data_IF_915237759786
#
_entry.id   IF_915237759786
#
_cell.length_a   1.000
_cell.length_b   1.000
_cell.length_c   1.000
_cell.angle_alpha   90.00
_cell.angle_beta   90.00
_cell.angle_gamma   90.00
#
_symmetry.space_group_name_H-M   'P 1'
#
loop_
_entity.id
_entity.type
_entity.pdbx_description
1 polymer ?
#
# COMPACT_ATOMS: atom_id res chain seq x y z
N UNK A 1 -3.81 -27.86 25.15
CA UNK A 1 -2.50 -26.87 25.20
C UNK A 1 -2.49 -26.53 27.02
N UNK A 2 -1.45 -26.76 27.10
CA UNK A 2 -1.22 -26.60 28.62
C UNK A 2 -1.55 -24.76 28.83
N UNK A 3 -2.50 -24.74 29.92
CA UNK A 3 -3.15 -22.93 30.33
C UNK A 3 -1.56 -23.31 31.54
N UNK A 4 -1.48 -21.90 31.48
CA UNK A 4 -1.03 -20.88 32.67
C UNK A 4 -1.43 -20.04 33.55
N UNK A 5 -1.79 -19.82 34.25
CA UNK A 5 -2.63 -18.34 35.20
C UNK A 5 -2.10 -17.50 35.74
N UNK A 6 -2.16 -16.01 35.42
CA UNK A 6 -1.32 -15.08 35.87
C UNK A 6 -1.94 -13.94 36.16
N UNK A 7 -1.99 -12.72 36.17
CA UNK A 7 -2.51 -11.53 36.95
C UNK A 7 -2.54 -10.34 36.22
N UNK A 8 -3.23 -9.62 35.29
CA UNK A 8 -2.95 -8.32 34.52
C UNK A 8 -3.64 -7.32 35.30
N UNK A 9 -2.60 -6.35 35.86
CA UNK A 9 -3.59 -5.23 36.72
C UNK A 9 -4.85 -6.07 38.01
N UNK A 10 -3.98 -7.02 38.95
CA UNK A 10 -5.29 -7.86 39.81
C UNK A 10 -6.09 -8.52 39.00
N UNK A 11 -6.25 -8.33 37.74
CA UNK A 11 -7.63 -9.63 36.86
C UNK A 11 -6.94 -10.99 36.43
N UNK A 12 -7.22 -11.92 36.94
CA UNK A 12 -6.71 -13.53 36.89
C UNK A 12 -6.99 -13.80 35.55
N UNK A 13 -5.95 -14.32 35.09
CA UNK A 13 -6.42 -14.93 33.41
C UNK A 13 -5.67 -16.02 33.39
N UNK A 14 -6.54 -17.30 32.81
CA UNK A 14 -5.92 -18.52 32.45
C UNK A 14 -5.75 -18.60 30.71
N UNK A 15 -4.25 -18.31 30.65
CA UNK A 15 -3.89 -17.85 29.11
C UNK A 15 -2.88 -19.30 28.56
N UNK A 16 -2.81 -19.61 27.20
CA UNK A 16 -2.12 -20.51 26.79
C UNK A 16 -0.32 -20.38 26.93
N UNK A 17 0.57 -21.55 27.01
CA UNK A 17 1.44 -21.64 27.90
C UNK A 17 2.27 -21.21 26.53
N UNK A 18 3.10 -20.33 26.77
CA UNK A 18 4.06 -19.80 25.59
C UNK A 18 3.41 -18.58 24.88
N UNK A 19 2.55 -18.10 25.21
CA UNK A 19 2.22 -17.14 24.84
C UNK A 19 2.76 -15.86 25.43
N UNK A 20 2.69 -14.70 24.30
CA UNK A 20 3.91 -12.96 25.15
C UNK A 20 2.43 -12.56 26.45
N UNK A 21 3.08 -11.51 27.08
CA UNK A 21 2.44 -10.85 27.84
C UNK A 21 1.38 -10.02 26.81
N UNK A 22 1.73 -9.63 26.05
CA UNK A 22 1.33 -8.83 25.00
C UNK A 22 -0.59 -9.50 24.05
N UNK A 23 0.08 -10.44 23.68
CA UNK A 23 -0.83 -11.35 23.64
C UNK A 23 -2.15 -12.08 24.51
N UNK A 24 -1.99 -12.40 25.82
CA UNK A 24 -1.98 -12.53 26.82
C UNK A 24 -2.83 -11.30 27.11
N UNK A 25 -2.54 -9.89 27.19
CA UNK A 25 -3.06 -8.78 27.40
C UNK A 25 -3.84 -8.73 26.19
N UNK A 26 -4.04 -8.52 25.28
CA UNK A 26 -5.37 -8.51 24.24
C UNK A 26 -6.25 -9.35 24.36
N UNK A 27 -6.01 -10.85 24.54
CA UNK A 27 -6.60 -11.28 25.10
C UNK A 27 -7.99 -11.16 26.62
N UNK A 28 -7.11 -10.72 27.26
CA UNK A 28 -8.30 -9.64 28.46
C UNK A 28 -8.60 -8.47 27.95
N UNK A 29 -8.48 -7.51 26.60
CA UNK A 29 -9.13 -6.48 26.17
C UNK A 29 -8.13 -5.26 26.47
N UNK A 30 -7.12 -5.61 27.17
CA UNK A 30 -6.03 -4.75 27.78
C UNK A 30 -5.53 -4.29 26.77
N UNK A 31 -4.90 -3.51 25.98
CA UNK A 31 -4.73 -2.50 24.51
C UNK A 31 -3.27 -2.26 25.28
N UNK A 32 -2.17 -2.85 25.32
CA UNK A 32 -0.56 -2.53 25.38
C UNK A 32 -0.25 -1.83 24.23
N UNK A 33 0.03 -0.74 24.10
CA UNK A 33 0.90 0.21 22.83
C UNK A 33 1.84 -0.75 22.34
N UNK A 34 2.30 -0.99 21.06
CA UNK A 34 3.26 -1.20 19.97
C UNK A 34 3.28 -0.06 19.14
N UNK A 35 5.16 -0.24 18.54
CA UNK A 35 5.24 0.62 17.18
C UNK A 35 5.74 -0.28 16.58
N UNK A 36 6.86 -1.16 16.64
CA UNK A 36 7.85 -2.27 15.88
C UNK A 36 6.59 -3.42 15.95
N UNK A 37 5.81 -3.84 16.85
CA UNK A 37 5.26 -5.25 16.57
C UNK A 37 4.85 -5.19 15.60
N UNK A 38 4.55 -6.09 15.07
CA UNK A 38 3.43 -7.25 14.28
C UNK A 38 3.66 -8.41 14.20
N UNK A 39 2.21 -9.36 14.62
CA UNK A 39 1.92 -10.70 14.81
C UNK A 39 2.45 -11.06 13.75
N UNK A 40 3.36 -12.65 14.12
CA UNK A 40 3.49 -13.71 12.86
C UNK A 40 4.55 -12.90 11.97
N UNK A 41 4.88 -11.90 11.87
CA UNK A 41 6.08 -10.90 11.43
C UNK A 41 7.37 -10.15 11.65
N UNK A 42 6.84 -9.36 12.54
CA UNK A 42 8.18 -8.25 13.43
C UNK A 42 8.25 -8.36 14.89
N UNK A 43 9.06 -9.39 15.48
CA UNK A 43 8.36 -9.38 16.90
C UNK A 43 9.97 -9.06 17.56
N UNK A 44 10.69 -8.11 17.61
CA UNK A 44 11.85 -7.63 17.90
C UNK A 44 12.16 -7.24 18.61
N UNK A 45 10.94 -6.51 19.47
CA UNK A 45 11.70 -5.73 20.90
C UNK A 45 11.90 -4.59 20.60
N UNK A 46 11.95 -3.65 19.52
CA UNK A 46 13.29 -2.67 19.45
C UNK A 46 12.42 -1.54 20.17
N UNK A 47 11.40 -1.20 19.91
CA UNK A 47 10.82 0.48 20.56
C UNK A 47 10.68 0.18 21.52
N UNK A 48 10.80 -1.00 22.69
CA UNK A 48 10.42 -0.91 23.94
C UNK A 48 9.02 0.27 24.50
N UNK A 49 8.10 0.37 23.66
CA UNK A 49 6.86 1.48 24.08
C UNK A 49 6.23 0.26 25.03
N UNK A 50 6.34 -0.85 24.54
CA UNK A 50 5.28 -1.80 25.28
C UNK A 50 6.07 -2.74 26.60
N UNK A 51 6.88 -1.52 27.38
CA UNK A 51 6.90 -1.85 28.54
C UNK A 51 6.20 -2.26 29.31
N UNK A 52 6.40 -3.34 30.35
CA UNK A 52 5.30 -3.29 31.54
C UNK A 52 6.04 -3.47 32.67
N UNK A 53 5.58 -3.89 33.82
CA UNK A 53 5.92 -3.99 35.27
C UNK A 53 5.85 -5.70 35.46
N UNK A 54 6.55 -6.23 35.84
CA UNK A 54 6.23 -7.85 36.23
C UNK A 54 6.69 -7.44 37.71
N UNK A 55 5.87 -8.44 38.85
CA UNK A 55 6.69 -8.07 39.92
C UNK A 55 7.48 -9.34 40.08
N UNK A 56 8.12 -9.06 41.29
CA UNK A 56 9.74 -9.49 41.49
C UNK A 56 10.72 -9.23 40.49
N UNK A 57 10.15 -8.64 39.72
CA UNK A 57 11.30 -8.12 38.58
C UNK A 57 12.07 -6.92 38.24
N UNK A 58 13.42 -6.82 38.45
CA UNK A 58 14.35 -5.80 38.80
C UNK A 58 14.21 -4.67 37.61
N UNK A 59 14.05 -4.98 36.07
CA UNK A 59 13.37 -3.97 35.47
C UNK A 59 12.08 -3.95 34.87
N UNK A 60 11.48 -3.23 34.22
CA UNK A 60 10.72 -3.74 33.08
C UNK A 60 10.96 -4.14 31.80
N UNK A 61 9.79 -5.03 31.52
CA UNK A 61 10.28 -6.25 30.27
C UNK A 61 9.37 -5.81 29.34
N UNK A 62 9.66 -5.92 28.02
CA UNK A 62 9.05 -5.80 26.63
C UNK A 62 7.50 -7.05 26.69
N UNK A 63 6.46 -6.43 26.67
CA UNK A 63 5.48 -7.46 26.52
C UNK A 63 5.15 -7.89 25.53
N UNK A 64 5.90 -7.48 24.00
CA UNK A 64 5.40 -8.43 23.08
C UNK A 64 6.71 -9.49 22.59
N UNK A 65 7.27 -9.79 23.84
CA UNK A 65 8.60 -10.87 23.17
C UNK A 65 8.65 -11.34 24.74
N UNK A 66 8.16 -11.28 25.78
CA UNK A 66 8.39 -11.89 27.24
C UNK A 66 7.35 -12.96 27.44
N UNK A 67 7.68 -13.83 27.25
CA UNK A 67 6.46 -15.06 27.57
C UNK A 67 5.75 -15.04 29.15
N UNK A 68 4.67 -15.50 29.14
CA UNK A 68 4.27 -15.57 30.19
C UNK A 68 4.93 -17.09 30.81
N UNK A 69 4.26 -17.09 32.13
CA UNK A 69 4.83 -18.10 33.32
C UNK A 69 3.72 -18.06 34.10
N UNK A 70 3.77 -19.95 34.88
CA UNK A 70 2.60 -19.27 36.19
C UNK A 70 2.72 -18.64 37.46
N UNK A 71 1.86 -18.29 37.98
CA UNK A 71 1.61 -17.45 38.91
C UNK A 71 2.27 -15.90 38.69
N UNK A 72 2.16 -15.76 37.42
CA UNK A 72 3.30 -14.23 37.23
C UNK A 72 1.74 -13.23 37.24
N UNK A 73 2.01 -12.05 37.98
CA UNK A 73 1.64 -10.90 38.16
C UNK A 73 2.50 -9.43 37.68
N UNK A 74 1.31 -8.80 36.60
CA UNK A 74 1.93 -7.73 35.80
C UNK A 74 1.07 -7.10 35.88
N UNK A 75 1.32 -5.64 35.99
CA UNK A 75 0.70 -4.29 35.79
C UNK A 75 1.60 -3.39 34.45
N UNK A 76 0.37 -3.13 33.55
CA UNK A 76 0.78 -2.36 32.44
C UNK A 76 0.35 -0.59 32.65
N UNK A 77 0.19 -0.38 33.59
CA UNK A 77 -0.28 1.27 33.79
C UNK A 77 0.03 1.70 35.29
N UNK A 78 1.18 1.01 35.73
CA UNK A 78 1.86 1.59 37.05
C UNK A 78 2.39 3.01 36.40
N UNK A 79 2.69 3.75 37.60
CA UNK A 79 2.93 5.01 37.55
C UNK A 79 4.76 4.72 36.42
N UNK A 80 5.47 3.69 37.35
CA UNK A 80 6.59 3.44 36.91
C UNK A 80 6.43 3.08 35.44
N UNK A 81 5.91 2.56 34.49
CA UNK A 81 5.67 2.00 33.22
C UNK A 81 5.11 3.40 32.58
N UNK A 82 4.03 4.18 33.35
CA UNK A 82 4.34 5.35 32.37
C UNK A 82 4.91 6.45 32.17
N UNK A 83 5.91 6.40 32.97
CA UNK A 83 6.74 7.60 33.11
C UNK A 83 8.14 6.95 32.29
N UNK A 84 7.96 5.31 31.80
CA UNK A 84 9.48 4.85 31.01
C UNK A 84 8.30 4.96 29.31
N UNK A 85 7.11 4.52 29.42
CA UNK A 85 7.09 5.23 27.80
C UNK A 85 6.75 6.70 27.24
N UNK A 86 6.45 7.56 28.53
CA UNK A 86 6.57 9.26 28.32
C UNK A 86 8.00 8.84 27.69
N UNK A 87 8.99 8.78 28.70
CA UNK A 87 10.41 9.21 28.46
C UNK A 87 10.69 8.42 27.15
N UNK A 88 10.50 7.18 26.80
CA UNK A 88 10.92 6.33 25.16
C UNK A 88 9.93 7.24 24.39
N UNK A 89 8.91 7.92 23.88
CA UNK A 89 8.68 8.31 23.25
C UNK A 89 9.34 9.83 22.86
N UNK A 90 9.59 10.84 24.44
CA UNK A 90 10.44 12.05 24.16
C UNK A 90 11.85 11.47 23.42
N UNK A 91 12.83 10.37 23.47
CA UNK A 91 13.73 9.72 23.24
C UNK A 91 13.46 9.59 21.78
N UNK A 92 12.38 9.18 21.32
CA UNK A 92 12.42 9.19 19.88
C UNK A 92 12.45 10.22 18.89
N UNK A 93 11.70 11.28 19.52
CA UNK A 93 11.62 12.41 19.08
C UNK A 93 12.45 13.44 18.80
N UNK A 94 13.80 12.74 19.58
CA UNK A 94 15.07 13.66 19.68
C UNK A 94 15.60 13.19 18.36
N UNK A 95 15.36 12.51 17.57
CA UNK A 95 16.14 12.05 16.44
C UNK A 95 15.09 12.29 15.35
N UNK A 96 14.31 12.36 15.56
CA UNK A 96 12.75 12.46 14.56
C UNK A 96 12.77 13.85 13.49
N UNK A 97 12.33 14.08 12.45
CA UNK A 97 11.72 15.49 12.03
C UNK A 97 10.28 15.68 12.44
N UNK A 98 10.31 16.70 13.34
CA UNK A 98 9.14 17.24 14.08
C UNK A 98 8.19 18.08 13.02
N UNK A 99 8.32 17.82 11.86
CA UNK A 99 7.48 18.57 11.23
C UNK A 99 6.08 18.21 10.87
N UNK A 100 5.64 17.91 11.91
CA UNK A 100 3.98 16.91 11.85
C UNK A 100 3.19 17.68 10.97
N UNK A 101 2.58 18.86 11.13
CA UNK A 101 1.86 19.52 10.21
C UNK A 101 1.67 19.33 8.62
N UNK A 102 3.17 19.26 7.81
CA UNK A 102 3.45 19.18 6.65
C UNK A 102 3.50 17.54 6.35
N UNK A 103 3.83 16.64 7.84
CA UNK A 103 4.09 15.30 6.83
C UNK A 103 2.85 14.87 6.31
N UNK A 104 2.74 13.77 5.52
CA UNK A 104 2.14 13.09 4.69
C UNK A 104 1.00 12.27 5.88
N UNK A 105 1.58 11.80 6.89
CA UNK A 105 1.21 11.42 7.85
C UNK A 105 0.04 12.07 9.43
N UNK A 106 0.00 13.07 9.01
CA UNK A 106 -0.88 14.05 9.88
C UNK A 106 -1.53 13.91 10.44
N UNK A 107 -2.38 13.62 11.39
CA UNK A 107 -2.95 12.89 11.82
C UNK A 107 -3.16 11.29 12.19
N UNK A 108 -2.56 10.93 11.06
CA UNK A 108 -2.70 9.19 10.59
C UNK A 108 -1.44 8.65 11.27
N UNK A 109 -0.42 9.27 12.06
CA UNK A 109 0.73 8.84 12.58
C UNK A 109 0.69 7.82 13.82
N UNK A 110 1.40 6.80 13.97
CA UNK A 110 0.94 6.24 15.30
C UNK A 110 2.12 6.95 16.23
N UNK A 111 3.16 6.78 15.72
CA UNK A 111 4.37 8.14 16.92
C UNK A 111 3.19 8.95 17.58
N UNK A 112 2.71 10.05 16.88
CA UNK A 112 1.98 11.26 17.14
C UNK A 112 0.55 11.15 17.78
N UNK A 113 -0.27 9.93 17.42
CA UNK A 113 -1.25 9.48 18.31
C UNK A 113 -0.60 9.06 19.92
N UNK A 114 0.45 8.31 19.85
CA UNK A 114 1.36 7.91 21.41
C UNK A 114 1.48 8.95 22.10
N UNK A 115 2.24 10.10 21.38
CA UNK A 115 2.48 11.18 21.81
C UNK A 115 1.81 12.29 22.87
N UNK A 116 0.31 12.45 21.72
CA UNK A 116 -1.11 12.84 22.76
C UNK A 116 -0.97 12.46 23.41
N UNK A 117 -1.26 10.87 23.31
CA UNK A 117 -2.14 9.87 24.59
C UNK A 117 -1.03 9.55 25.78
N UNK A 118 -0.18 9.78 25.64
CA UNK A 118 1.08 9.70 26.77
C UNK A 118 1.42 11.61 27.90
N UNK A 119 0.56 12.23 26.65
CA UNK A 119 0.89 13.60 27.23
C UNK A 119 2.24 13.97 27.20
N UNK A 120 2.88 13.99 25.87
CA UNK A 120 4.48 14.38 25.85
C UNK A 120 4.18 16.19 25.51
N UNK A 121 4.41 16.83 26.55
CA UNK A 121 4.24 18.45 26.02
C UNK A 121 5.56 18.91 25.81
N UNK A 122 6.78 18.77 25.92
CA UNK A 122 8.54 18.86 25.71
C UNK A 122 8.87 18.22 24.07
N UNK A 123 8.47 18.77 23.19
CA UNK A 123 9.12 17.51 22.21
C UNK A 123 10.32 17.77 21.64
N UNK A 124 11.16 18.32 22.30
CA UNK A 124 13.08 18.97 22.70
C UNK A 124 12.94 18.48 23.80
N UNK A 125 12.64 17.96 24.53
CA UNK A 125 13.12 17.23 26.14
C UNK A 125 14.93 16.75 25.96
N UNK A 126 14.83 16.32 24.70
CA UNK A 126 16.71 15.63 24.59
C UNK A 126 16.99 15.45 22.98
N UNK A 127 16.53 17.24 22.87
CA UNK A 127 17.01 18.02 21.60
C UNK A 127 19.09 17.64 21.77
N UNK A 128 19.73 17.40 20.60
CA UNK A 128 21.36 17.40 20.55
C UNK A 128 21.65 17.41 18.82
N UNK A 129 22.51 17.06 18.28
CA UNK A 129 23.32 16.85 17.60
C UNK A 129 22.68 15.52 16.68
N UNK A 130 22.13 15.75 15.81
CA UNK A 130 21.19 14.39 14.94
C UNK A 130 21.92 14.18 13.70
N UNK A 131 22.44 12.95 12.95
CA UNK A 131 22.74 12.96 11.67
C UNK A 131 21.79 12.96 10.71
N UNK A 132 22.10 13.77 10.16
CA UNK A 132 20.85 13.95 8.87
C UNK A 132 20.93 13.22 7.61
N UNK A 133 20.05 12.23 7.23
CA UNK A 133 19.85 11.72 6.22
C UNK A 133 19.28 12.26 4.84
N UNK A 134 20.04 11.87 3.48
CA UNK A 134 19.58 13.09 2.34
C UNK A 134 18.33 12.03 2.20
N UNK A 135 17.42 12.65 1.51
CA UNK A 135 15.88 12.35 1.01
C UNK A 135 16.08 11.41 0.13
N UNK A 136 15.88 9.93 -0.34
CA UNK A 136 16.06 8.84 -1.20
C UNK A 136 14.91 8.93 -2.33
N UNK A 137 15.09 9.54 -3.45
CA UNK A 137 13.93 9.95 -4.37
C UNK A 137 14.03 9.00 -5.45
N UNK A 138 15.19 8.04 -5.39
CA UNK A 138 15.58 7.64 -6.87
C UNK A 138 14.65 6.79 -7.56
N UNK A 139 14.06 6.27 -6.75
CA UNK A 139 12.50 5.63 -7.24
C UNK A 139 11.63 6.56 -8.12
N UNK A 140 10.88 6.05 -8.78
CA UNK A 140 9.77 6.63 -9.45
C UNK A 140 8.46 7.10 -8.88
N UNK A 141 8.41 6.36 -7.69
CA UNK A 141 7.15 6.06 -7.29
C UNK A 141 7.02 6.20 -5.76
N UNK A 142 7.98 6.24 -5.18
CA UNK A 142 8.37 6.37 -3.18
C UNK A 142 9.72 7.09 -3.15
N UNK A 143 9.61 7.69 -1.67
CA UNK A 143 10.90 8.21 -0.76
C UNK A 143 10.86 7.46 -0.03
N UNK A 144 12.12 7.19 0.41
CA UNK A 144 12.29 7.68 1.57
C UNK A 144 13.05 8.77 2.37
N UNK A 145 12.70 8.69 3.66
CA UNK A 145 12.84 10.13 4.67
C UNK A 145 13.42 9.67 5.98
N UNK A 146 14.93 9.16 6.07
CA UNK A 146 15.60 8.62 7.71
C UNK A 146 14.98 9.75 8.87
N UNK A 147 15.47 10.91 8.11
CA UNK A 147 14.80 11.71 9.35
C UNK A 147 13.66 11.52 10.11
N UNK A 148 12.44 10.63 9.62
CA UNK A 148 11.40 10.69 9.78
C UNK A 148 11.25 9.08 10.66
N UNK A 149 13.02 8.23 10.38
CA UNK A 149 12.56 7.05 11.04
C UNK A 149 12.73 7.03 12.05
N UNK A 150 11.87 5.42 12.92
CA UNK A 150 11.91 5.67 13.99
C UNK A 150 12.75 3.69 14.58
N UNK A 151 13.22 3.47 13.67
CA UNK A 151 14.10 2.12 13.36
C UNK A 151 13.34 1.20 14.16
N UNK A 152 11.91 1.06 13.82
CA UNK A 152 11.04 0.03 14.31
C UNK A 152 11.23 -1.56 13.34
N UNK A 153 11.70 -1.25 12.41
CA UNK A 153 12.08 -1.98 11.05
C UNK A 153 10.95 -3.08 10.96
N UNK A 154 9.34 -2.38 10.94
CA UNK A 154 8.12 -3.17 10.02
C UNK A 154 8.55 -3.26 8.55
N UNK A 155 9.16 -1.83 8.24
CA UNK A 155 9.38 -2.11 6.73
C UNK A 155 10.50 -3.06 6.24
N UNK A 156 11.54 -3.34 7.16
CA UNK A 156 12.47 -4.65 6.91
C UNK A 156 11.97 -5.82 6.86
N UNK A 157 10.97 -6.22 7.74
CA UNK A 157 10.29 -7.44 7.74
C UNK A 157 9.06 -7.63 6.66
N UNK A 158 8.67 -6.92 6.64
CA UNK A 158 7.69 -6.27 5.45
C UNK A 158 7.93 -6.77 3.86
N UNK A 159 9.14 -6.45 3.64
CA UNK A 159 9.79 -6.63 2.41
C UNK A 159 10.67 -8.00 2.36
N UNK A 160 11.10 -8.89 3.25
CA UNK A 160 11.46 -10.01 3.42
C UNK A 160 10.66 -11.04 3.28
N UNK A 161 9.42 -10.86 3.84
CA UNK A 161 7.67 -11.59 3.72
C UNK A 161 7.55 -11.31 2.12
N UNK A 162 7.72 -10.42 1.63
CA UNK A 162 7.70 -10.32 0.12
C UNK A 162 8.45 -11.01 -0.64
N UNK A 163 9.25 -11.82 -0.32
CA UNK A 163 10.79 -12.50 -0.81
C UNK A 163 11.67 -11.27 -1.60
N UNK A 164 11.69 -10.33 -1.28
CA UNK A 164 12.39 -9.19 -1.76
C UNK A 164 13.67 -8.97 -1.37
N UNK A 165 13.64 -8.65 0.28
CA UNK A 165 14.54 -7.91 1.04
C UNK A 165 15.55 -7.36 0.97
N UNK A 166 15.17 -6.53 0.22
CA UNK A 166 16.21 -5.29 -0.59
C UNK A 166 16.61 -3.80 0.49
N UNK A 167 15.57 -3.99 1.89
CA UNK A 167 16.02 -2.66 2.56
C UNK A 167 16.64 -3.80 4.13
N UNK A 168 17.16 -3.42 5.00
CA UNK A 168 17.95 -3.70 6.40
C UNK A 168 18.21 -2.24 6.96
N UNK A 169 18.53 -2.65 8.34
CA UNK A 169 19.75 -1.79 8.92
C UNK A 169 20.89 -1.91 8.39
N UNK A 170 21.46 -0.58 7.96
CA UNK A 170 22.67 -0.16 7.86
C UNK A 170 23.16 0.53 8.77
N UNK A 171 24.68 0.33 8.89
CA UNK A 171 25.52 1.17 9.99
C UNK A 171 25.42 0.63 11.34
N UNK A 172 25.43 1.15 12.51
CA UNK A 172 25.99 0.75 14.37
C UNK A 172 25.66 2.07 14.92
N UNK A 173 25.04 1.86 16.04
CA UNK A 173 24.55 2.28 17.30
C UNK A 173 24.18 4.13 16.85
N UNK A 174 24.28 4.96 16.92
CA UNK A 174 23.62 6.96 16.94
C UNK A 174 23.14 6.64 14.85
N UNK A 175 24.49 5.87 14.42
CA UNK A 175 24.25 6.46 12.88
C UNK A 175 23.47 4.95 11.87
N UNK A 176 22.76 4.63 13.19
CA UNK A 176 22.02 2.96 12.65
C UNK A 176 20.75 3.96 11.88
N UNK A 177 20.68 3.64 10.46
CA UNK A 177 19.92 4.20 9.47
C UNK A 177 18.74 2.80 8.46
N UNK A 178 17.83 3.12 7.85
CA UNK A 178 17.31 1.95 7.13
C UNK A 178 17.86 2.56 5.85
N UNK A 179 18.60 1.21 5.19
CA UNK A 179 18.98 1.55 3.86
C UNK A 179 19.26 0.40 2.93
N UNK A 180 19.48 0.10 1.95
CA UNK A 180 20.04 -1.29 0.94
C UNK A 180 21.02 -1.30 1.23
N UNK A 181 22.10 -2.23 0.66
CA UNK A 181 23.05 -2.75 1.26
C UNK A 181 24.08 -2.14 0.10
N UNK A 182 25.13 -1.92 0.71
CA UNK A 182 26.38 -1.37 0.32
C UNK A 182 25.96 0.35 -0.09
N UNK A 183 25.06 0.90 0.97
CA UNK A 183 24.28 2.39 0.65
C UNK A 183 23.92 3.10 -0.44
N UNK A 184 23.51 1.64 -1.41
CA UNK A 184 22.70 2.36 -2.49
C UNK A 184 21.49 2.62 -2.38
N UNK A 185 21.28 3.35 -3.48
CA UNK A 185 19.55 4.21 -3.51
C UNK A 185 18.85 2.92 -3.61
N UNK A 186 17.48 3.32 -3.03
CA UNK A 186 16.38 2.30 -3.60
C UNK A 186 15.64 2.40 -4.98
N UNK A 187 16.35 3.03 -6.12
CA UNK A 187 16.57 2.82 -7.54
C UNK A 187 17.24 1.87 -8.17
N UNK A 188 18.19 1.97 -7.60
CA UNK A 188 19.60 0.85 -7.80
C UNK A 188 19.46 -0.47 -7.54
N UNK A 189 18.79 -1.13 -6.12
CA UNK A 189 18.79 -2.39 -6.48
C UNK A 189 16.87 -2.83 -6.64
N UNK A 190 17.40 -4.41 -6.53
CA UNK A 190 15.92 -5.08 -6.89
C UNK A 190 14.32 -5.04 -6.34
N UNK A 191 14.51 -3.84 -6.25
CA UNK A 191 13.29 -3.38 -5.57
C UNK A 191 11.69 -3.32 -6.50
N UNK A 192 10.77 -4.28 -6.19
CA UNK A 192 9.65 -4.45 -6.88
C UNK A 192 8.67 -3.57 -6.65
N UNK A 193 8.93 -2.18 -6.02
CA UNK A 193 7.71 -1.79 -5.95
C UNK A 193 6.48 -1.55 -5.62
N UNK A 194 6.44 -2.67 -4.70
CA UNK A 194 5.01 -3.71 -3.87
C UNK A 194 4.27 -2.44 -2.84
N UNK A 195 5.05 -2.07 -2.46
CA UNK A 195 4.71 -0.45 -1.16
C UNK A 195 4.73 -1.20 -0.01
N UNK A 196 4.48 -2.27 0.49
CA UNK A 196 4.64 -2.64 1.47
C UNK A 196 5.12 -2.49 2.97
N UNK A 197 6.57 -2.08 2.03
CA UNK A 197 7.49 -0.86 3.52
C UNK A 197 6.43 0.37 3.48
N UNK A 198 5.59 0.83 2.93
CA UNK A 198 4.85 1.54 2.48
C UNK A 198 3.68 1.81 3.63
N UNK A 199 2.83 0.98 3.89
CA UNK A 199 1.82 0.19 4.06
C UNK A 199 1.96 0.13 5.76
N UNK A 200 3.38 -0.70 6.15
CA UNK A 200 3.81 -1.36 7.27
C UNK A 200 4.48 -0.26 8.18
N UNK A 201 5.14 0.76 7.58
CA UNK A 201 5.60 1.84 8.26
C UNK A 201 4.98 3.16 9.42
N UNK A 202 4.76 2.84 10.62
CA UNK A 202 4.28 3.45 11.68
C UNK A 202 4.10 5.17 11.31
N UNK A 203 5.11 5.73 10.98
CA UNK A 203 5.16 7.09 10.39
C UNK A 203 5.39 7.86 9.11
N UNK A 204 5.98 8.86 8.92
CA UNK A 204 6.00 9.43 7.29
C UNK A 204 7.57 9.21 6.70
N UNK A 205 8.23 7.79 7.53
CA UNK A 205 9.49 7.74 6.62
C UNK A 205 9.07 7.14 5.33
N UNK A 206 8.58 6.20 5.35
CA UNK A 206 8.49 5.76 3.53
C UNK A 206 6.95 6.05 3.09
N UNK A 207 6.79 7.10 1.89
CA UNK A 207 5.42 7.76 1.54
C UNK A 207 5.99 7.44 0.35
N UNK A 208 4.47 7.10 -0.57
CA UNK A 208 4.48 7.25 -2.26
C UNK A 208 5.00 8.71 -2.82
N UNK A 209 5.42 8.84 -3.48
CA UNK A 209 6.07 9.94 -4.32
C UNK A 209 4.24 10.71 -5.16
N UNK A 210 4.38 12.21 -4.13
CA UNK A 210 2.81 12.86 -4.14
C UNK A 210 3.47 13.04 -5.58
N UNK A 211 1.58 12.88 -6.48
CA UNK A 211 1.56 13.46 -8.02
C UNK A 211 0.24 14.12 -7.86
N UNK A 212 -0.18 14.76 -7.00
CA UNK A 212 -1.55 15.62 -6.81
C UNK A 212 -1.81 16.60 -7.80
N UNK A 213 -0.18 17.53 -7.21
CA UNK A 213 -0.11 18.57 -8.08
C UNK A 213 -0.17 18.88 -9.68
N UNK A 214 0.86 17.55 -10.07
CA UNK A 214 1.01 17.50 -11.58
C UNK A 214 -0.96 17.08 -11.53
N UNK A 215 -1.67 16.54 -11.50
CA UNK A 215 -2.93 16.14 -11.80
C UNK A 215 -3.48 17.19 -11.84
N UNK A 216 -3.78 17.99 -10.63
CA UNK A 216 -4.31 19.59 -10.29
C UNK A 216 -4.17 20.30 -11.44
N UNK A 217 -2.54 20.58 -12.02
CA UNK A 217 -2.24 21.49 -12.97
C UNK A 217 -3.63 20.83 -14.46
N UNK A 218 -2.82 19.70 -14.51
CA UNK A 218 -3.50 19.09 -15.82
C UNK A 218 -5.02 19.40 -16.07
N UNK A 219 -5.80 19.03 -14.50
CA UNK A 219 -7.36 19.90 -14.53
C UNK A 219 -7.83 21.28 -14.80
N UNK A 220 -6.28 21.82 -14.34
CA UNK A 220 -6.51 23.89 -14.58
C UNK A 220 -6.39 23.56 -15.89
N UNK A 221 -5.56 22.82 -17.05
CA UNK A 221 -5.45 23.41 -18.70
C UNK A 221 -6.75 23.29 -19.11
N UNK A 222 -7.44 24.09 -19.70
CA UNK A 222 -8.20 24.24 -20.52
C UNK A 222 -8.59 23.52 -21.86
N UNK A 223 -6.80 23.10 -22.21
CA UNK A 223 -6.21 22.32 -23.94
C UNK A 223 -6.30 20.85 -23.87
N UNK A 224 -6.23 20.60 -22.05
CA UNK A 224 -6.31 18.83 -21.62
C UNK A 224 -7.42 18.59 -21.51
N UNK A 225 -8.12 17.44 -21.89
CA UNK A 225 -9.13 16.33 -21.78
C UNK A 225 -8.49 15.67 -20.60
N UNK A 226 -9.18 15.57 -19.56
CA UNK A 226 -8.30 15.18 -18.46
C UNK A 226 -9.55 13.45 -18.09
N UNK A 227 -9.10 12.32 -18.19
CA UNK A 227 -9.71 10.98 -18.21
C UNK A 227 -9.46 9.95 -17.22
N UNK A 228 -9.90 10.18 -15.97
CA UNK A 228 -9.53 9.34 -15.10
C UNK A 228 -10.44 7.46 -15.51
N UNK A 229 -9.73 6.74 -15.14
CA UNK A 229 -10.23 5.17 -14.63
C UNK A 229 -9.97 5.18 -13.08
N UNK A 230 -10.88 4.26 -12.58
CA UNK A 230 -10.59 3.74 -11.31
C UNK A 230 -10.55 2.14 -11.13
N UNK A 231 -9.91 1.75 -10.20
CA UNK A 231 -9.30 0.23 -10.52
C UNK A 231 -10.52 -0.60 -9.25
N UNK A 232 -10.98 -1.25 -9.39
CA UNK A 232 -11.94 -2.29 -8.44
C UNK A 232 -11.90 -1.89 -6.89
N UNK A 233 -10.70 -1.99 -6.52
CA UNK A 233 -10.59 -1.77 -5.36
C UNK A 233 -10.61 -0.69 -4.58
N UNK A 234 -10.59 0.18 -5.53
CA UNK A 234 -10.73 1.50 -5.16
C UNK A 234 -11.82 2.19 -4.56
N UNK A 235 -13.10 1.21 -4.72
CA UNK A 235 -14.34 1.81 -4.49
C UNK A 235 -15.16 0.90 -3.10
N UNK A 236 -13.87 0.22 -2.57
CA UNK A 236 -14.32 -0.45 -1.33
C UNK A 236 -13.14 -0.11 0.01
N UNK A 237 -12.14 0.73 -0.54
CA UNK A 237 -11.20 1.20 0.11
C UNK A 237 -11.13 2.92 0.49
N UNK A 238 -11.42 3.55 -0.50
CA UNK A 238 -11.87 5.04 -0.19
C UNK A 238 -12.55 5.25 0.66
N UNK A 239 -14.00 4.67 1.12
CA UNK A 239 -14.65 4.91 2.29
C UNK A 239 -13.99 5.01 3.76
N UNK A 240 -13.11 4.29 3.94
CA UNK A 240 -12.53 4.11 5.36
C UNK A 240 -11.39 5.70 5.60
N UNK A 241 -11.27 5.96 4.35
CA UNK A 241 -9.96 7.45 4.29
C UNK A 241 -11.49 8.57 4.78
N UNK A 242 -12.65 8.11 4.83
CA UNK A 242 -13.73 9.19 5.29
C UNK A 242 -14.48 8.75 6.53
N UNK A 243 -14.19 7.82 7.50
CA UNK A 243 -14.40 7.17 8.64
C UNK A 243 -15.70 6.13 7.87
N UNK A 244 -15.81 6.20 6.46
CA UNK A 244 -16.70 4.51 7.14
C UNK A 244 -16.29 3.78 7.40
N UNK A 245 -17.35 2.59 7.27
CA UNK A 245 -16.63 1.01 8.02
C UNK A 245 -16.03 0.57 6.59
N UNK A 246 -14.72 -0.31 7.21
CA UNK A 246 -14.05 -1.37 6.13
C UNK A 246 -14.62 -1.78 5.16
N UNK A 247 -14.42 -1.99 4.16
CA UNK A 247 -15.18 -1.88 2.72
C UNK A 247 -16.52 -1.90 2.22
N UNK A 248 -17.19 -0.25 2.93
CA UNK A 248 -18.04 0.35 2.08
C UNK A 248 -17.83 0.70 1.25
N UNK A 249 -18.60 0.23 -0.01
CA UNK A 249 -18.97 0.29 -1.27
C UNK A 249 -19.47 2.02 -1.57
N UNK A 250 -18.30 2.27 -2.30
CA UNK A 250 -18.26 3.91 -2.61
C UNK A 250 -18.61 3.99 -4.08
N UNK A 251 -18.57 3.30 -4.55
CA UNK A 251 -18.54 3.27 -6.31
C UNK A 251 -19.29 4.33 -6.70
N UNK A 252 -20.70 5.00 -6.61
CA UNK A 252 -21.38 5.84 -6.93
C UNK A 252 -20.93 7.43 -6.52
N UNK A 253 -20.67 7.79 -5.32
CA UNK A 253 -20.15 8.74 -4.21
C UNK A 253 -18.29 8.73 -5.24
N UNK A 254 -17.50 7.75 -5.24
CA UNK A 254 -16.36 8.24 -5.67
C UNK A 254 -16.37 8.16 -7.61
N UNK A 255 -17.33 7.93 -7.99
CA UNK A 255 -17.75 8.47 -9.63
C UNK A 255 -18.04 9.98 -9.47
N UNK A 256 -18.69 10.84 -8.58
CA UNK A 256 -19.63 11.91 -8.36
C UNK A 256 -18.48 12.96 -7.68
N UNK A 257 -17.69 12.15 -6.65
CA UNK A 257 -16.44 12.88 -6.40
C UNK A 257 -15.12 13.55 -7.01
N UNK A 258 -15.02 12.69 -8.68
CA UNK A 258 -14.14 12.59 -9.45
C UNK A 258 -14.23 13.40 -10.42
N UNK A 259 -15.58 13.54 -10.61
CA UNK A 259 -16.62 14.78 -11.22
C UNK A 259 -16.34 16.20 -11.00
N UNK A 260 -16.65 16.22 -9.48
CA UNK A 260 -16.50 17.47 -9.37
C UNK A 260 -14.95 18.00 -8.41
N UNK A 261 -14.30 17.16 -8.92
CA UNK A 261 -13.06 17.15 -9.25
C UNK A 261 -12.24 17.87 -10.49
N UNK A 262 -13.15 17.84 -11.05
CA UNK A 262 -13.29 18.29 -12.77
C UNK A 262 -12.39 17.52 -13.85
N UNK A 263 -12.35 16.22 -13.27
CA UNK A 263 -12.43 15.00 -14.23
C UNK A 263 -13.61 15.45 -15.55
N UNK A 264 -13.00 15.32 -16.70
CA UNK A 264 -14.11 15.29 -18.06
C UNK A 264 -15.02 14.24 -18.54
N UNK A 265 -14.04 12.78 -18.10
CA UNK A 265 -14.76 11.62 -18.42
C UNK A 265 -13.86 10.70 -17.20
N UNK A 266 -14.84 9.67 -16.41
CA UNK A 266 -14.44 8.54 -15.22
C UNK A 266 -14.92 7.30 -15.77
N UNK A 267 -14.22 6.52 -15.93
CA UNK A 267 -14.35 5.29 -16.67
C UNK A 267 -14.18 4.32 -15.26
N UNK A 268 -14.72 2.78 -15.70
CA UNK A 268 -14.22 2.01 -14.97
C UNK A 268 -13.37 1.19 -15.21
N UNK A 269 -12.64 0.24 -14.35
CA UNK A 269 -11.44 -0.58 -14.93
C UNK A 269 -11.28 -1.59 -15.74
N UNK A 270 -13.07 -1.95 -14.85
CA UNK A 270 -13.53 -3.76 -15.15
C UNK A 270 -13.72 -3.77 -16.73
N UNK A 271 -14.02 -2.70 -17.64
CA UNK A 271 -14.34 -3.04 -19.10
C UNK A 271 -13.11 -3.04 -19.59
N UNK A 272 -11.59 -2.82 -19.02
CA UNK A 272 -10.43 -2.74 -19.87
C UNK A 272 -9.76 -4.40 -19.21
N UNK A 273 -10.65 -5.12 -17.96
CA UNK A 273 -10.80 -6.30 -17.42
C UNK A 273 -10.98 -7.07 -18.48
N UNK A 274 -12.43 -7.07 -19.04
CA UNK A 274 -13.13 -8.09 -19.36
C UNK A 274 -12.18 -7.95 -21.41
N UNK A 275 -11.78 -6.67 -21.85
CA UNK A 275 -10.45 -6.76 -22.94
C UNK A 275 -9.32 -7.87 -22.50
N UNK A 276 -9.11 -7.67 -21.59
CA UNK A 276 -7.98 -8.80 -21.16
C UNK A 276 -8.09 -9.94 -20.72
N UNK A 277 -9.18 -10.48 -20.49
CA UNK A 277 -9.63 -12.07 -20.16
C UNK A 277 -9.99 -12.08 -22.07
N UNK A 278 -10.40 -11.31 -22.41
CA UNK A 278 -10.66 -12.31 -24.17
C UNK A 278 -8.87 -12.24 -25.02
N UNK A 279 -8.60 -11.02 -24.98
CA UNK A 279 -6.92 -11.40 -25.80
C UNK A 279 -6.34 -12.35 -25.18
N UNK A 280 -6.46 -12.59 -23.71
CA UNK A 280 -5.65 -13.86 -22.95
C UNK A 280 -5.58 -15.00 -22.90
N UNK A 281 -7.32 -15.57 -23.20
CA UNK A 281 -8.10 -16.33 -23.93
C UNK A 281 -7.70 -16.42 -25.12
N UNK A 282 -7.72 -15.87 -26.33
CA UNK A 282 -7.13 -16.09 -27.62
C UNK A 282 -5.44 -16.64 -27.74
N UNK A 283 -4.36 -15.92 -26.67
CA UNK A 283 -3.30 -16.00 -26.55
C UNK A 283 -3.15 -18.00 -26.38
N UNK A 284 -3.96 -17.55 -25.19
CA UNK A 284 -3.75 -19.52 -24.45
C UNK A 284 -4.47 -20.34 -25.16
N UNK A 285 -5.71 -19.89 -26.40
CA UNK A 285 -5.59 -21.10 -27.48
C UNK A 285 -4.52 -20.89 -28.61
N UNK A 286 -4.09 -20.37 -28.68
CA UNK A 286 -2.80 -20.30 -29.65
C UNK A 286 -1.65 -20.74 -29.30
N UNK A 287 -1.51 -20.30 -28.02
CA UNK A 287 -0.33 -21.27 -27.74
C UNK A 287 -0.36 -22.75 -27.93
N UNK A 288 -1.44 -23.07 -27.05
CA UNK A 288 -2.09 -24.33 -26.84
C UNK A 288 -2.38 -25.36 -28.44
N UNK A 289 -2.61 -24.39 -29.73
CA UNK A 289 -2.61 -25.06 -30.42
C UNK A 289 -1.44 -25.17 -31.59
N UNK A 290 -0.55 -24.37 -31.05
CA UNK A 290 0.61 -24.26 -31.55
C UNK A 290 1.71 -24.28 -31.17
N UNK A 291 1.67 -24.89 -29.95
CA UNK A 291 2.99 -25.64 -29.49
C UNK A 291 3.84 -24.43 -28.36
N UNK A 292 3.03 -23.41 -28.33
CA UNK A 292 3.67 -22.22 -26.95
C UNK A 292 4.28 -22.29 -25.93
N UNK A 293 4.73 -21.78 -25.34
CA UNK A 293 5.35 -21.84 -23.75
C UNK A 293 4.05 -21.74 -22.48
N UNK A 294 4.19 -22.88 -22.29
CA UNK A 294 3.26 -23.33 -20.92
C UNK A 294 3.70 -23.53 -19.57
N UNK A 295 2.90 -22.83 -18.38
CA UNK A 295 1.70 -22.46 -18.32
C UNK A 295 1.39 -20.90 -18.93
N UNK A 296 0.43 -20.19 -19.54
CA UNK A 296 0.29 -19.24 -18.99
C UNK A 296 0.12 -18.22 -18.24
N UNK A 297 0.80 -17.27 -17.90
CA UNK A 297 1.07 -16.37 -16.35
C UNK A 297 0.18 -14.76 -16.71
N UNK A 298 -0.80 -14.69 -16.11
CA UNK A 298 -0.98 -13.15 -16.64
C UNK A 298 -0.26 -12.27 -16.04
N UNK A 299 -0.40 -11.23 -16.68
CA UNK A 299 0.75 -9.95 -16.50
C UNK A 299 0.45 -8.77 -16.03
N UNK A 300 -0.90 -8.80 -15.43
CA UNK A 300 -1.86 -7.33 -15.16
C UNK A 300 -1.25 -6.89 -13.67
N UNK A 301 -0.57 -7.29 -12.43
CA UNK A 301 0.19 -6.88 -11.80
C UNK A 301 1.74 -6.39 -11.91
N UNK A 302 1.65 -4.95 -11.63
CA UNK A 302 3.47 -4.78 -12.02
C UNK A 302 4.53 -4.91 -11.04
N UNK A 303 4.18 -5.21 -9.84
CA UNK A 303 4.87 -5.90 -8.64
C UNK A 303 5.05 -7.31 -9.38
N UNK A 304 4.32 -8.19 -9.78
CA UNK A 304 4.87 -9.29 -9.97
C UNK A 304 5.60 -9.58 -11.34
N UNK A 305 5.48 -8.19 -11.96
CA UNK A 305 6.35 -8.29 -13.50
C UNK A 305 7.50 -7.88 -13.14
N UNK A 306 7.74 -7.34 -12.12
CA UNK A 306 9.00 -6.63 -11.72
C UNK A 306 10.21 -8.09 -10.98
N UNK A 307 8.84 -8.62 -10.02
CA UNK A 307 9.65 -9.68 -9.38
C UNK A 307 9.79 -10.88 -9.95
N UNK A 308 9.58 -10.95 -11.60
CA UNK A 308 9.69 -12.37 -12.54
C UNK A 308 10.86 -11.68 -12.99
N UNK A 309 10.95 -10.36 -13.31
CA UNK A 309 12.09 -9.74 -14.09
C UNK A 309 13.36 -10.05 -13.30
N UNK A 310 13.54 -9.66 -11.99
CA UNK A 310 14.58 -9.86 -11.15
C UNK A 310 14.94 -11.15 -10.88
N UNK A 311 14.16 -11.68 -10.27
CA UNK A 311 14.14 -13.58 -9.47
C UNK A 311 13.69 -14.48 -10.20
N UNK A 312 13.42 -14.23 -11.44
CA UNK A 312 12.92 -15.05 -12.19
C UNK A 312 13.12 -15.28 -13.56
N UNK A 313 13.88 -14.57 -14.21
CA UNK A 313 13.94 -14.27 -15.92
C UNK A 313 13.32 -15.27 -16.76
N UNK A 314 13.37 -16.40 -16.25
CA UNK A 314 13.20 -18.04 -17.34
C UNK A 314 11.66 -18.00 -16.81
N UNK A 315 11.21 -17.58 -16.17
CA UNK A 315 9.37 -17.53 -16.11
C UNK A 315 8.81 -16.10 -17.50
N UNK A 316 9.96 -15.35 -17.58
CA UNK A 316 9.12 -14.30 -18.45
C UNK A 316 8.62 -14.41 -19.87
N UNK A 317 9.28 -15.85 -21.03
CA UNK A 317 7.83 -15.78 -21.44
C UNK A 317 7.10 -16.85 -21.12
N UNK A 318 6.48 -17.44 -19.99
CA UNK A 318 5.26 -17.47 -19.97
C UNK A 318 4.24 -16.72 -19.31
N UNK A 319 5.26 -15.28 -19.17
CA UNK A 319 3.95 -14.06 -19.08
C UNK A 319 3.01 -13.57 -20.28
N UNK A 320 1.66 -13.47 -20.20
CA UNK A 320 0.97 -13.43 -20.65
C UNK A 320 1.18 -12.21 -21.84
N UNK A 321 1.54 -11.75 -23.45
CA UNK A 321 1.69 -10.61 -24.32
C UNK A 321 0.61 -9.51 -23.67
N UNK A 322 -0.55 -9.96 -23.31
CA UNK A 322 -1.73 -9.21 -23.56
C UNK A 322 -1.12 -7.90 -22.27
N UNK A 323 -1.54 -6.70 -23.41
CA UNK A 323 -1.80 -5.26 -22.12
C UNK A 323 -2.45 -5.35 -21.13
N UNK A 324 -1.90 -4.82 -19.85
CA UNK A 324 -2.62 -4.74 -18.99
C UNK A 324 -4.19 -3.81 -18.80
N UNK A 325 -4.67 -3.84 -17.72
CA UNK A 325 -6.28 -3.74 -18.27
C UNK A 325 -6.06 -2.67 -17.84
N UNK A 326 -5.83 -1.60 -17.64
CA UNK A 326 -5.60 -0.26 -17.88
C UNK A 326 -4.70 0.18 -19.12
N UNK A 327 -4.25 -0.43 -19.70
CA UNK A 327 -3.37 -0.24 -21.06
C UNK A 327 -4.21 -0.42 -22.01
N UNK A 328 -5.05 -1.48 -21.68
CA UNK A 328 -6.18 -1.50 -22.63
C UNK A 328 -7.33 -1.43 -22.96
N UNK A 329 -8.05 -0.18 -21.76
CA UNK A 329 -8.65 0.88 -21.70
C UNK A 329 -8.34 2.05 -22.13
N UNK A 330 -6.96 2.29 -22.37
CA UNK A 330 -6.30 3.23 -22.87
C UNK A 330 -5.89 3.45 -24.30
N UNK A 331 -6.33 2.12 -24.55
CA UNK A 331 -6.24 1.81 -25.91
C UNK A 331 -7.58 2.26 -27.03
N UNK A 332 -8.88 1.69 -25.91
CA UNK A 332 -10.36 1.71 -26.82
C UNK A 332 -10.78 2.82 -26.86
N UNK A 333 -10.25 4.01 -25.59
CA UNK A 333 -10.59 5.13 -25.41
C UNK A 333 -10.00 6.40 -26.71
N UNK A 334 -9.07 6.01 -27.68
CA UNK A 334 -8.70 7.37 -28.21
C UNK A 334 -9.20 7.05 -29.54
N UNK A 335 -10.11 8.14 -30.33
CA UNK A 335 -10.78 8.31 -31.10
C UNK A 335 -10.08 8.06 -32.69
N UNK A 336 -10.52 7.24 -33.62
CA UNK A 336 -9.72 7.06 -34.38
C UNK A 336 -9.53 8.11 -35.68
N UNK A 337 -9.21 9.25 -35.04
CA UNK A 337 -8.64 10.19 -35.95
C UNK A 337 -7.81 10.97 -35.64
N UNK A 338 -6.21 11.47 -36.31
CA UNK A 338 -5.14 12.43 -35.66
C UNK A 338 -6.25 13.64 -35.62
N UNK A 339 -6.47 14.31 -34.69
CA UNK A 339 -6.53 15.57 -34.22
C UNK A 339 -5.26 16.32 -33.55
N UNK A 340 -5.15 17.24 -33.76
CA UNK A 340 -4.08 18.00 -33.51
C UNK A 340 -3.78 18.05 -31.65
N UNK A 341 -2.46 16.92 -31.13
CA UNK A 341 -2.65 17.42 -30.32
C UNK A 341 -3.56 18.38 -28.42
N UNK A 342 -4.13 17.24 -28.53
CA UNK A 342 -4.93 16.88 -27.33
C UNK A 342 -4.19 16.08 -26.43
N UNK A 343 -3.70 16.20 -25.57
CA UNK A 343 -2.74 15.24 -24.83
C UNK A 343 -3.81 14.78 -23.82
N UNK A 344 -4.49 13.73 -23.58
CA UNK A 344 -5.06 13.06 -23.13
C UNK A 344 -4.93 12.41 -21.98
N UNK A 345 -4.70 13.01 -20.69
CA UNK A 345 -3.54 12.68 -19.29
C UNK A 345 -5.04 11.61 -19.01
N UNK A 346 -4.15 10.72 -18.23
CA UNK A 346 -5.29 9.48 -17.67
C UNK A 346 -4.76 9.13 -15.99
N UNK A 347 -5.95 9.20 -15.19
CA UNK A 347 -5.46 8.58 -14.11
C UNK A 347 -5.68 7.69 -13.82
N UNK A 348 -5.09 6.80 -12.87
CA UNK A 348 -6.14 5.45 -12.63
C UNK A 348 -5.09 5.37 -11.00
N UNK A 349 -6.53 5.39 -10.12
CA UNK A 349 -6.13 5.11 -8.91
C UNK A 349 -6.07 3.62 -8.71
N UNK A 350 -4.75 2.66 -8.45
CA UNK A 350 -4.75 1.67 -7.90
C UNK A 350 -5.28 1.39 -6.41
N UNK A 351 -5.39 0.43 -5.78
CA UNK A 351 -5.65 0.11 -4.55
C UNK A 351 -4.61 0.34 -3.95
N UNK A 352 -4.32 0.48 -2.41
CA UNK A 352 -2.59 0.81 -1.95
C UNK A 352 -1.88 0.18 -1.65
N UNK A 353 -1.50 -1.51 -2.15
CA UNK A 353 -0.88 -2.04 -2.58
C UNK A 353 -0.15 -2.00 -4.23
N UNK A 354 -0.55 -1.55 -4.55
CA UNK A 354 0.64 -1.42 -6.26
C UNK A 354 0.82 0.12 -6.96
N UNK A 355 1.66 0.84 -6.14
CA UNK A 355 2.57 1.35 -7.23
C UNK A 355 2.66 1.47 -8.03
N UNK A 356 1.60 1.72 -9.16
CA UNK A 356 1.79 2.07 -10.70
C UNK A 356 2.91 2.43 -11.49
N UNK A 357 4.29 2.29 -11.31
CA UNK A 357 4.76 3.70 -12.37
C UNK A 357 5.37 2.95 -13.08
N UNK A 358 6.49 1.23 -12.91
CA UNK A 358 7.19 1.05 -14.05
C UNK A 358 6.41 -0.18 -14.93
N UNK A 359 4.53 0.03 -15.71
CA UNK A 359 4.86 -0.17 -17.11
C UNK A 359 5.56 -0.01 -17.96
N UNK A 360 6.50 1.02 -18.13
CA UNK A 360 7.28 0.73 -19.03
C UNK A 360 9.04 0.24 -19.32
N UNK A 361 8.47 -0.82 -18.28
CA UNK A 361 10.16 -1.34 -18.33
C UNK A 361 9.47 -2.47 -19.72
N UNK A 362 8.17 -3.15 -19.84
CA UNK A 362 7.60 -3.76 -21.11
C UNK A 362 8.29 -3.20 -22.20
N UNK A 363 8.42 -1.82 -22.05
CA UNK A 363 8.55 -1.32 -23.64
C UNK A 363 9.61 -1.46 -23.84
N UNK A 364 11.24 -1.80 -23.15
CA UNK A 364 12.10 -1.81 -23.27
C UNK A 364 12.70 -3.57 -24.36
N UNK A 365 12.02 -4.78 -23.50
CA UNK A 365 11.97 -5.71 -24.14
C UNK A 365 11.11 -6.15 -25.58
N UNK A 366 10.34 -5.85 -25.19
CA UNK A 366 9.05 -6.06 -26.44
C UNK A 366 8.67 -5.25 -27.84
N UNK A 367 9.64 -3.94 -27.62
CA UNK A 367 10.12 -2.83 -28.79
C UNK A 367 10.30 -3.50 -30.46
N UNK A 368 9.38 -3.66 -31.00
CA UNK A 368 9.33 -3.38 -32.69
C UNK A 368 8.45 -2.44 -33.08
N UNK A 369 7.23 -1.96 -32.44
CA UNK A 369 6.58 -0.61 -32.34
C UNK A 369 6.19 0.26 -31.06
N UNK A 370 6.95 1.11 -31.18
CA UNK A 370 6.52 2.32 -30.33
C UNK A 370 5.77 2.83 -30.74
N UNK A 371 4.39 3.04 -29.88
CA UNK A 371 3.86 4.00 -29.72
C UNK A 371 3.71 5.27 -29.14
N UNK A 372 4.22 6.68 -29.83
CA UNK A 372 4.58 7.54 -29.63
C UNK A 372 4.44 8.30 -28.93
N UNK A 373 3.59 7.96 -27.51
CA UNK A 373 2.93 8.55 -26.52
C UNK A 373 2.92 7.38 -25.45
N UNK A 374 3.40 8.01 -24.13
CA UNK A 374 2.98 6.85 -22.93
C UNK A 374 1.30 6.82 -22.74
N UNK A 375 1.35 5.35 -22.46
CA UNK A 375 -0.72 5.07 -22.42
C UNK A 375 -1.10 5.56 -20.75
N UNK A 376 -0.18 6.09 -20.10
CA UNK A 376 -1.23 6.62 -18.72
C UNK A 376 0.28 7.62 -18.20
N UNK A 377 -0.55 8.84 -17.53
CA UNK A 377 0.48 9.85 -17.57
C UNK A 377 0.92 9.85 -15.68
N UNK A 378 0.01 10.00 -15.32
CA UNK A 378 -0.23 9.75 -13.47
C UNK A 378 -0.98 8.92 -13.07
N UNK A 379 -0.56 8.39 -11.68
CA UNK A 379 -1.38 7.42 -11.05
C UNK A 379 -1.25 7.87 -9.43
N UNK A 380 -2.39 7.89 -9.02
CA UNK A 380 -2.65 8.25 -7.76
C UNK A 380 -3.08 7.10 -7.12
N UNK A 381 -2.65 7.10 -5.44
CA UNK A 381 -3.01 5.96 -4.28
C UNK A 381 -4.54 6.93 -4.36
N UNK A 382 -5.14 5.54 -3.38
CA UNK A 382 -6.36 6.17 -2.63
C UNK A 382 -6.07 7.24 -1.59
N UNK A 383 -4.98 7.28 -0.81
CA UNK A 383 -4.75 8.07 -0.09
C UNK A 383 -4.41 9.85 -0.77
N UNK A 384 -3.67 9.72 -1.78
CA UNK A 384 -3.74 10.50 -2.51
C UNK A 384 -4.89 11.31 -3.33
N UNK A 385 -5.80 10.46 -3.82
CA UNK A 385 -7.13 10.61 -4.01
C UNK A 385 -7.85 11.51 -3.21
N UNK A 386 -7.69 11.08 -2.34
CA UNK A 386 -8.45 11.14 -0.57
C UNK A 386 -8.42 12.43 0.12
N UNK A 387 -6.42 12.86 -0.48
CA UNK A 387 -6.18 14.04 0.25
C UNK A 387 -6.82 15.08 -0.88
N UNK A 388 -6.94 14.77 -2.06
CA UNK A 388 -7.55 15.88 -3.34
C UNK A 388 -9.02 16.17 -3.18
N UNK A 389 -9.99 15.21 -2.85
CA UNK A 389 -11.00 14.93 -2.17
C UNK A 389 -11.44 16.54 -0.54
N UNK A 390 -10.97 15.78 -0.23
CA UNK A 390 -10.28 16.48 1.34
C UNK A 390 -10.02 18.52 1.14
N UNK A 391 -8.76 18.26 -0.04
CA UNK A 391 -8.35 19.65 -0.08
C UNK A 391 -9.26 20.64 -1.29
N UNK A 392 -10.25 20.02 -1.66
CA UNK A 392 -11.34 20.24 -2.38
C UNK A 392 -12.76 20.86 -1.56
N UNK A 393 -12.75 20.05 -0.22
CA UNK A 393 -13.78 20.61 0.26
C UNK A 393 -14.81 19.49 -0.01
N UNK A 394 -14.88 18.65 -0.72
CA UNK A 394 -16.15 17.61 -0.79
C UNK A 394 -16.14 16.70 -0.14
N UNK A 395 -17.33 16.77 0.45
CA UNK A 395 -17.84 15.96 1.83
C UNK A 395 -18.28 14.53 1.34
N UNK A 396 -17.57 13.74 1.27
CA UNK A 396 -17.96 12.19 0.58
C UNK A 396 -19.28 11.40 0.48
N UNK A 397 -19.01 11.65 2.04
CA UNK A 397 -20.92 11.04 2.75
C UNK A 397 -21.87 11.03 2.21
N UNK A 398 -21.92 12.65 1.70
CA UNK A 398 -22.97 13.42 1.57
C UNK A 398 -23.57 13.46 -0.47
N UNK A 399 -22.34 13.32 -0.59
CA UNK A 399 -22.33 12.77 -1.98
C UNK A 399 -23.23 12.00 -3.14
N UNK A 400 -24.09 12.31 -4.03
CA UNK A 400 -24.96 11.22 -4.64
C UNK A 400 -24.23 10.25 -5.21
N UNK A 401 -25.04 9.07 -5.44
CA UNK A 401 -24.46 7.86 -6.40
C UNK A 401 -24.84 7.99 -7.80
N UNK A 402 -23.06 8.68 -8.65
CA UNK A 402 -23.21 8.32 -9.65
C UNK A 402 -23.01 7.28 -10.57
N UNK A 403 -23.14 7.37 -12.04
CA UNK A 403 -22.18 6.26 -12.69
C UNK A 403 -21.33 6.71 -13.13
N UNK A 404 -20.31 5.93 -13.98
CA UNK A 404 -19.34 5.33 -14.72
C UNK A 404 -19.96 5.98 -16.17
N UNK A 405 -18.79 6.74 -16.75
CA UNK A 405 -19.23 7.55 -18.33
C UNK A 405 -19.41 5.78 -18.86
N UNK A 406 -20.49 6.01 -19.98
CA UNK A 406 -20.63 4.57 -20.95
C UNK A 406 -19.30 4.75 -21.59
N UNK A 407 -19.08 3.39 -21.60
CA UNK A 407 -17.63 3.29 -23.08
C UNK A 407 -18.46 2.99 -24.43
N UNK A 408 -17.56 3.67 -25.18
CA UNK A 408 -18.21 3.71 -26.94
C UNK A 408 -18.02 2.49 -27.32
N UNK A 409 -19.05 1.99 -27.86
CA UNK A 409 -18.99 0.12 -28.74
C UNK A 409 -19.18 -0.81 -28.07
N UNK A 410 -19.34 -0.98 -26.48
CA UNK A 410 -19.90 -2.32 -26.19
C UNK A 410 -21.28 -2.23 -25.54
N UNK A 411 -22.10 -2.99 -26.27
CA UNK A 411 -23.55 -3.39 -25.88
C UNK A 411 -23.83 -4.53 -26.03
N UNK A 412 -22.94 -5.19 -24.84
CA UNK A 412 -22.84 -6.65 -24.59
C UNK A 412 -23.49 -6.60 -22.88
N UNK A 413 -24.98 -6.94 -23.37
CA UNK A 413 -25.69 -7.35 -21.91
C UNK A 413 -25.07 -8.51 -20.67
N UNK A 414 -23.94 -8.66 -21.26
CA UNK A 414 -23.11 -9.33 -20.38
C UNK A 414 -21.99 -8.30 -19.42
N UNK A 415 -21.67 -7.43 -19.92
CA UNK A 415 -21.17 -6.44 -18.72
C UNK A 415 -22.09 -6.43 -17.26
N UNK A 416 -22.90 -6.65 -17.39
CA UNK A 416 -24.04 -6.63 -16.11
C UNK A 416 -23.64 -7.60 -14.87
N UNK A 417 -23.24 -8.83 -15.51
CA UNK A 417 -22.78 -10.00 -14.85
C UNK A 417 -21.78 -9.91 -13.60
N UNK A 418 -20.83 -9.42 -14.08
CA UNK A 418 -19.58 -9.45 -13.28
C UNK A 418 -19.51 -8.23 -12.45
N UNK A 419 -20.61 -8.67 -11.84
CA UNK A 419 -20.86 -7.43 -10.76
C UNK A 419 -20.88 -8.90 -9.72
N UNK A 420 -21.10 -10.22 -10.21
CA UNK A 420 -21.23 -11.56 -9.26
C UNK A 420 -19.76 -12.35 -9.01
N UNK A 421 -18.46 -11.64 -8.47
CA UNK A 421 -17.11 -11.98 -9.13
C UNK A 421 -16.68 -13.22 -7.54
N UNK A 422 -16.82 -14.51 -7.94
CA UNK A 422 -15.77 -15.39 -7.85
C UNK A 422 -14.79 -16.00 -8.09
N UNK A 423 -14.83 -15.95 -9.72
CA UNK A 423 -13.69 -16.97 -10.48
C UNK A 423 -13.82 -16.07 -11.53
N UNK A 424 -12.96 -15.70 -11.79
CA UNK A 424 -12.21 -14.75 -12.99
C UNK A 424 -11.35 -16.16 -13.89
N UNK A 425 -10.54 -16.46 -13.38
CA UNK A 425 -10.29 -17.82 -13.90
C UNK A 425 -10.88 -18.81 -14.35
N UNK A 426 -12.03 -19.15 -14.05
CA UNK A 426 -13.17 -19.92 -14.79
C UNK A 426 -13.92 -19.17 -15.59
N UNK A 427 -13.53 -17.99 -15.94
CA UNK A 427 -14.29 -17.40 -17.04
C UNK A 427 -12.87 -17.20 -18.37
N UNK A 428 -11.89 -17.29 -18.01
CA UNK A 428 -10.66 -17.72 -19.48
C UNK A 428 -11.12 -18.71 -20.03
N UNK A 429 -11.19 -19.56 -18.86
CA UNK A 429 -10.95 -21.41 -19.21
C UNK A 429 -12.53 -21.54 -19.88
N UNK A 430 -13.87 -20.54 -19.90
CA UNK A 430 -15.21 -20.62 -20.25
C UNK A 430 -15.19 -19.76 -21.93
N UNK A 431 -14.19 -18.92 -21.80
CA UNK A 431 -14.55 -17.84 -23.06
C UNK A 431 -13.37 -18.98 -24.13
N UNK A 432 -12.27 -19.53 -23.43
CA UNK A 432 -11.24 -20.62 -24.11
C UNK A 432 -12.16 -21.85 -25.16
N UNK A 433 -13.26 -22.21 -23.98
CA UNK A 433 -13.92 -23.40 -24.43
C UNK A 433 -14.92 -23.37 -25.57
N UNK A 434 -15.65 -21.76 -24.85
CA UNK A 434 -16.53 -21.36 -25.91
C UNK A 434 -15.87 -21.32 -27.23
N UNK A 435 -15.04 -20.34 -27.64
CA UNK A 435 -14.37 -20.27 -28.39
C UNK A 435 -13.83 -21.78 -29.41
N UNK A 436 -13.26 -22.28 -28.54
CA UNK A 436 -12.91 -23.46 -29.24
C UNK A 436 -14.24 -24.74 -29.64
N UNK A 437 -15.59 -24.38 -28.96
CA UNK A 437 -16.60 -25.23 -29.46
C UNK A 437 -17.66 -24.37 -30.09
N UNK A 438 -17.41 -23.34 -30.75
CA UNK A 438 -18.46 -22.48 -31.75
C UNK A 438 -19.51 -22.43 -30.92
N UNK A 439 -19.74 -22.41 -29.57
CA UNK A 439 -21.05 -21.44 -28.56
C UNK A 439 -21.19 -20.45 -28.28
#
# INVERSE_FOLDING_TARGET
>A
MEMVNIKINGMPLSVPAGSTILEAARYAGINIPTLCWMKDLNEIGACRICVVEVVRAKTLVTACVYPVNEGMEIYTNSPRVMKARKMTLELMLSTHDKKCLSCVRSENCELQKLCRDYGVEDVDAFEGENPQSPLDETTLHMVRDNNKCILCRRCVAACEDQFVGVIGPNGRGFDTHIGCAFEKDLGDVACVSCGQCIVNCPTGALREKDQIDEVVAAIADPKKHVVVQTAPSVRAALGEEFGMPIGTNVEGKMVAALRRLGFDKVFDTDFGADMTIMEEAHEFIDRVQNGGVLPLITSCSPGWIKFCEFYYPELLPNLSSCKSRSRCRALSSRPGTPRPTTSIRRISCPSALCPAPRRNSRSAVTMKTRPAFPMMDVVLTVRELARMIKRANIDLTMLPDEKFDPTHGCVHRRCGDLRRHRRRDERRVRTAADTLTGK
#
